data_IF_258801108811
#
_entry.id   IF_258801108811
#
_cell.length_a   1.000
_cell.length_b   1.000
_cell.length_c   1.000
_cell.angle_alpha   90.00
_cell.angle_beta   90.00
_cell.angle_gamma   90.00
#
_symmetry.space_group_name_H-M   'P 1'
#
loop_
_entity.id
_entity.type
_entity.pdbx_description
1 polymer ?
#
# COMPACT_ATOMS: atom_id res chain seq x y z
N UNK A 1 36.79 -1.85 7.79
CA UNK A 1 36.44 -2.18 8.40
C UNK A 1 36.40 -2.60 8.92
N UNK A 2 36.41 -2.39 9.32
CA UNK A 2 36.59 -3.11 10.35
C UNK A 2 35.54 -4.22 10.34
N UNK A 3 35.30 -4.50 9.34
CA UNK A 3 35.00 -5.74 9.02
C UNK A 3 35.07 -6.32 10.24
N UNK A 4 35.79 -5.94 11.06
CA UNK A 4 35.77 -6.93 12.32
C UNK A 4 34.65 -6.76 13.14
N UNK A 5 33.91 -5.94 12.78
CA UNK A 5 32.56 -5.78 13.76
C UNK A 5 31.92 -7.09 13.40
N UNK A 6 31.53 -8.17 13.88
CA UNK A 6 30.61 -9.21 13.91
C UNK A 6 29.23 -8.97 14.55
N UNK A 7 28.19 -9.12 13.75
CA UNK A 7 27.03 -8.64 14.05
C UNK A 7 26.46 -10.13 14.27
N UNK A 8 26.12 -9.99 15.91
CA UNK A 8 25.74 -11.50 16.58
C UNK A 8 24.34 -11.57 16.81
N UNK A 9 23.74 -10.16 16.82
CA UNK A 9 21.93 -10.17 16.80
C UNK A 9 21.30 -9.00 15.79
N UNK A 10 20.59 -9.78 15.03
CA UNK A 10 19.68 -8.81 14.04
C UNK A 10 18.33 -8.65 14.48
N UNK A 11 17.97 -7.64 14.06
CA UNK A 11 16.45 -7.00 14.58
C UNK A 11 16.07 -7.07 13.11
N UNK A 12 14.74 -7.47 13.16
CA UNK A 12 14.07 -7.99 11.92
C UNK A 12 12.80 -6.62 11.75
N UNK A 13 13.83 -6.19 11.09
CA UNK A 13 12.26 -4.51 10.52
C UNK A 13 11.42 -5.05 10.52
N UNK A 14 10.01 -4.28 10.82
CA UNK A 14 8.63 -4.24 10.66
C UNK A 14 8.74 -3.84 9.57
N UNK A 15 8.87 -3.76 8.10
CA UNK A 15 8.80 -3.34 6.79
C UNK A 15 8.16 -3.94 5.94
N UNK A 16 7.74 -5.70 6.14
CA UNK A 16 7.23 -6.42 5.66
C UNK A 16 5.58 -6.33 5.63
N UNK A 17 4.98 -5.16 6.43
CA UNK A 17 3.72 -4.93 6.10
C UNK A 17 3.23 -5.97 7.23
N UNK A 18 1.63 -5.85 7.53
CA UNK A 18 0.75 -6.96 8.53
C UNK A 18 1.10 -7.86 7.50
N UNK A 19 0.21 -9.16 7.91
CA UNK A 19 0.24 -10.40 7.54
C UNK A 19 -1.21 -10.13 6.44
N UNK A 20 -0.18 -11.51 5.84
CA UNK A 20 -1.87 -11.49 4.58
C UNK A 20 -2.65 -11.72 5.46
N UNK A 21 -3.98 -11.18 4.75
CA UNK A 21 -5.34 -11.26 5.34
C UNK A 21 -6.26 -9.96 4.91
N UNK A 22 -8.00 -9.75 5.46
CA UNK A 22 -8.94 -8.85 5.43
C UNK A 22 -8.49 -8.09 6.73
N UNK A 23 -8.90 -6.49 6.09
CA UNK A 23 -8.47 -5.74 7.12
C UNK A 23 -9.28 -4.41 7.04
N UNK A 24 -10.19 -3.91 8.25
CA UNK A 24 -10.24 -2.34 7.73
C UNK A 24 -9.66 -1.52 8.20
N UNK A 25 -9.50 -0.58 6.87
CA UNK A 25 -8.34 0.56 6.78
C UNK A 25 -8.47 2.01 6.95
N UNK A 26 -7.74 2.93 7.33
CA UNK A 26 -8.51 4.06 6.78
C UNK A 26 -7.75 4.28 5.56
N UNK A 27 -7.51 5.05 4.44
CA UNK A 27 -6.63 5.84 3.75
C UNK A 27 -6.12 7.11 4.15
N UNK A 28 -4.71 6.88 4.11
CA UNK A 28 -3.70 7.98 4.67
C UNK A 28 -2.91 8.90 3.24
N UNK A 29 -3.32 8.27 2.23
CA UNK A 29 -2.99 8.98 1.14
C UNK A 29 -2.20 8.27 0.14
N UNK A 30 -1.20 8.91 -0.65
CA UNK A 30 -0.43 8.61 -1.68
C UNK A 30 0.49 9.62 -1.76
N UNK A 31 1.93 8.48 -1.46
CA UNK A 31 3.27 9.52 -1.25
C UNK A 31 3.92 9.24 -2.74
N UNK A 32 4.97 10.18 -3.35
CA UNK A 32 5.68 9.88 -4.29
C UNK A 32 7.14 8.92 -3.61
N UNK A 33 7.23 8.17 -4.57
CA UNK A 33 8.84 7.56 -4.00
C UNK A 33 9.58 7.86 -5.50
N UNK A 34 10.56 7.34 -5.23
CA UNK A 34 11.40 7.50 -5.90
C UNK A 34 12.84 6.56 -5.83
N UNK A 35 12.97 5.47 -7.13
CA UNK A 35 14.09 4.63 -7.00
C UNK A 35 15.02 4.76 -8.01
N UNK A 36 16.62 4.66 -7.87
CA UNK A 36 17.51 4.99 -8.49
C UNK A 36 17.23 3.97 -9.78
N UNK A 37 16.63 2.41 -9.77
CA UNK A 37 16.68 1.53 -10.63
C UNK A 37 15.41 1.77 -10.82
N UNK A 38 14.42 1.50 -10.45
CA UNK A 38 12.89 1.48 -10.95
C UNK A 38 12.59 2.94 -11.06
N UNK A 39 12.84 4.44 -10.68
CA UNK A 39 11.94 4.94 -10.86
C UNK A 39 11.07 5.48 -9.98
N UNK A 40 10.21 6.41 -10.36
CA UNK A 40 9.06 6.92 -9.58
C UNK A 40 8.31 6.02 -9.30
N UNK A 41 7.59 6.23 -8.08
CA UNK A 41 6.68 5.28 -7.85
C UNK A 41 5.57 5.86 -7.14
N UNK A 42 4.07 5.33 -6.73
CA UNK A 42 3.10 5.50 -5.96
C UNK A 42 2.80 4.92 -4.86
N UNK A 43 3.23 5.45 -3.30
CA UNK A 43 3.04 4.46 -2.41
C UNK A 43 1.66 4.91 -1.85
N UNK A 44 0.64 3.85 -1.95
CA UNK A 44 -0.80 3.79 -1.18
C UNK A 44 -0.07 3.40 0.01
N UNK A 45 -1.16 4.47 1.40
CA UNK A 45 -1.19 3.72 2.95
C UNK A 45 -2.56 3.76 3.25
N UNK A 46 -2.74 2.67 4.15
CA UNK A 46 -3.61 2.61 4.59
C UNK A 46 -3.33 1.96 6.04
N UNK A 47 -4.01 2.31 7.38
CA UNK A 47 -4.07 2.60 8.51
C UNK A 47 -4.84 1.27 8.82
N UNK A 48 -4.37 0.44 9.44
CA UNK A 48 -5.62 -0.86 9.94
C UNK A 48 -5.84 0.03 11.25
N UNK A 49 -7.88 -0.33 11.75
CA UNK A 49 -7.76 0.63 12.82
C UNK A 49 -8.97 -0.56 13.50
N UNK A 50 -8.56 -2.03 13.04
CA UNK A 50 -9.32 -3.06 14.39
C UNK A 50 -8.55 -4.10 14.27
N UNK A 51 -8.56 -4.48 15.44
CA UNK A 51 -8.38 -5.87 15.36
C UNK A 51 -6.86 -6.02 15.92
N UNK A 52 -6.17 -7.33 16.24
CA UNK A 52 -4.77 -7.07 16.72
C UNK A 52 -4.01 -6.28 15.64
N UNK A 53 -3.62 -6.15 14.91
CA UNK A 53 -2.92 -5.20 13.86
C UNK A 53 -3.23 -3.96 13.73
N UNK A 54 -4.10 -3.37 14.26
CA UNK A 54 -4.90 -1.97 14.33
C UNK A 54 -3.26 -1.24 14.81
N UNK A 55 -3.52 0.16 14.26
CA UNK A 55 -2.43 0.93 14.30
C UNK A 55 -1.04 0.66 13.25
N UNK A 56 -0.77 -0.61 13.02
CA UNK A 56 -0.10 -0.77 11.82
C UNK A 56 -0.09 -0.37 10.06
N UNK A 57 0.34 0.16 9.76
CA UNK A 57 0.38 0.57 8.38
C UNK A 57 0.83 -0.40 7.26
N UNK A 58 -0.25 -0.23 5.92
CA UNK A 58 -0.31 -1.48 4.99
C UNK A 58 -0.31 -0.36 4.06
N UNK A 59 0.69 -1.05 2.81
CA UNK A 59 1.34 -0.24 1.51
C UNK A 59 1.43 -1.05 0.51
N UNK A 60 0.96 0.08 -0.71
CA UNK A 60 1.30 -0.42 -1.99
C UNK A 60 1.79 0.45 -2.97
N UNK A 61 3.35 0.13 -3.18
CA UNK A 61 4.24 0.78 -4.14
C UNK A 61 4.03 0.53 -5.66
N UNK A 62 2.86 1.53 -6.80
CA UNK A 62 3.19 0.84 -7.69
C UNK A 62 3.34 2.36 -8.79
N UNK A 63 3.44 2.38 -9.90
CA UNK A 63 3.39 3.14 -10.84
C UNK A 63 2.60 4.36 -10.87
N UNK A 64 3.16 5.82 -10.92
CA UNK A 64 2.65 6.63 -10.65
C UNK A 64 1.19 7.22 -12.00
N UNK A 65 1.23 6.56 -12.97
CA UNK A 65 -0.05 6.93 -13.98
C UNK A 65 -0.56 5.23 -13.96
N UNK A 66 -2.18 5.71 -13.50
CA UNK A 66 -3.45 4.97 -13.40
C UNK A 66 -3.74 4.61 -14.65
N UNK A 67 -3.64 3.32 -14.82
CA UNK A 67 -4.95 2.52 -15.72
C UNK A 67 -5.59 1.45 -15.71
N UNK A 68 -6.99 1.52 -16.32
CA UNK A 68 -7.49 0.12 -15.58
C UNK A 68 -7.16 -0.84 -15.78
N UNK A 69 -5.84 -1.62 -16.08
CA UNK A 69 -4.90 -2.92 -16.03
C UNK A 69 -3.97 -2.85 -14.99
N UNK A 70 -3.81 -1.65 -14.56
CA UNK A 70 -2.46 -2.01 -13.43
C UNK A 70 -2.83 -1.59 -12.07
N UNK A 71 -2.16 -1.84 -11.34
CA UNK A 71 -2.27 -1.65 -9.82
C UNK A 71 -2.98 -0.22 -9.39
N UNK A 72 -1.99 0.33 -10.06
CA UNK A 72 -2.14 1.83 -9.56
C UNK A 72 -3.92 2.14 -9.68
N UNK A 73 -4.24 1.66 -10.71
CA UNK A 73 -6.21 2.24 -11.56
C UNK A 73 -6.79 1.60 -10.89
N UNK A 74 -6.74 -0.03 -10.49
CA UNK A 74 -7.69 -0.66 -9.51
C UNK A 74 -7.28 -0.38 -8.49
N UNK A 75 -6.30 0.24 -7.64
CA UNK A 75 -6.44 0.53 -6.14
C UNK A 75 -7.07 2.08 -6.10
N UNK A 76 -6.99 3.04 -7.13
CA UNK A 76 -7.88 4.35 -7.17
C UNK A 76 -9.23 3.82 -7.14
N UNK A 77 -9.77 2.73 -8.21
CA UNK A 77 -10.91 2.82 -8.44
C UNK A 77 -11.81 1.89 -6.93
N UNK A 78 -11.30 1.24 -6.56
CA UNK A 78 -11.64 0.83 -5.51
C UNK A 78 -11.60 1.77 -4.04
N UNK A 79 -10.64 3.23 -3.76
CA UNK A 79 -11.21 3.75 -3.01
C UNK A 79 -11.90 4.77 -3.88
N UNK A 80 -11.98 5.06 -4.40
CA UNK A 80 -13.12 5.79 -5.09
C UNK A 80 -14.54 5.27 -5.14
N UNK A 81 -14.56 4.44 -5.57
CA UNK A 81 -16.00 2.98 -5.30
C UNK A 81 -16.56 3.43 -6.62
N UNK A 82 -15.62 3.46 -7.81
CA UNK A 82 -16.33 3.95 -9.28
C UNK A 82 -14.93 3.69 -10.32
N UNK A 83 -15.24 3.23 -11.77
CA UNK A 83 -14.49 2.85 -12.64
C UNK A 83 -14.07 4.63 -13.36
N UNK A 84 -12.66 5.02 -13.80
CA UNK A 84 -12.66 6.78 -14.38
C UNK A 84 -12.62 6.54 -15.80
N UNK A 85 -13.11 7.15 -16.41
CA UNK A 85 -12.76 7.41 -17.46
C UNK A 85 -11.71 8.11 -18.20
N UNK A 86 -11.44 7.53 -19.41
CA UNK A 86 -10.29 7.95 -20.16
C UNK A 86 -9.97 9.59 -20.13
N UNK A 87 -9.21 9.85 -19.88
CA UNK A 87 -9.07 11.21 -19.67
C UNK A 87 -9.62 11.64 -18.70
N UNK A 88 -10.24 11.69 -17.51
CA UNK A 88 -10.44 12.47 -16.67
C UNK A 88 -9.53 12.11 -15.15
N UNK A 89 -9.63 13.52 -14.62
CA UNK A 89 -8.84 13.49 -13.52
C UNK A 89 -9.47 12.86 -11.93
N UNK A 90 -8.14 12.43 -11.73
CA UNK A 90 -8.81 11.64 -9.90
C UNK A 90 -8.25 12.32 -9.07
N UNK A 91 -9.07 13.26 -8.09
CA UNK A 91 -7.97 13.31 -7.04
C UNK A 91 -8.57 11.92 -5.80
N UNK A 92 -7.48 12.14 -5.18
CA UNK A 92 -7.95 11.27 -4.01
C UNK A 92 -7.48 11.66 -2.65
N UNK A 93 -7.60 13.03 -2.74
CA UNK A 93 -7.79 13.82 -1.16
C UNK A 93 -8.98 14.01 -0.58
N UNK A 94 -9.95 13.75 -1.34
CA UNK A 94 -11.54 14.07 -0.45
C UNK A 94 -11.15 12.50 0.04
N UNK A 95 -10.95 11.55 -0.20
CA UNK A 95 -11.22 9.93 0.17
C UNK A 95 -9.96 9.87 1.67
N UNK A 96 -9.31 10.64 2.16
CA UNK A 96 -8.04 10.44 3.11
C UNK A 96 -9.19 10.23 4.06
N UNK A 97 -8.88 9.30 4.95
CA UNK A 97 -9.23 9.52 6.40
C UNK A 97 -10.78 8.43 6.06
N UNK A 98 -10.95 7.95 5.30
CA UNK A 98 -12.08 7.09 4.81
C UNK A 98 -11.84 5.47 5.27
N UNK A 99 -12.59 4.80 5.36
CA UNK A 99 -12.14 3.49 6.46
C UNK A 99 -13.27 2.39 4.94
N UNK A 100 -12.06 1.30 4.66
CA UNK A 100 -12.05 0.61 3.41
C UNK A 100 -11.54 -0.77 4.11
N UNK A 101 -12.57 -1.85 3.67
CA UNK A 101 -11.57 -3.08 3.67
C UNK A 101 -10.67 -3.35 2.56
N UNK A 102 -9.78 -3.94 3.22
CA UNK A 102 -8.18 -3.74 2.18
C UNK A 102 -7.97 -5.26 2.19
N UNK A 103 -7.54 -5.96 0.68
CA UNK A 103 -6.86 -7.57 1.44
C UNK A 103 -5.43 -7.10 0.76
N UNK A 104 -4.66 -7.62 2.10
CA UNK A 104 -3.22 -7.79 2.06
C UNK A 104 -2.43 -9.12 1.68
N UNK A 105 -1.68 -9.23 0.51
CA UNK A 105 -1.38 -10.44 0.31
C UNK A 105 0.30 -10.40 -0.18
N UNK A 106 0.67 -11.32 -0.53
CA UNK A 106 2.17 -11.34 -0.55
C UNK A 106 2.41 -10.85 -1.78
N UNK A 107 3.74 -9.82 -1.77
CA UNK A 107 4.34 -9.32 -2.87
C UNK A 107 4.37 -10.36 -3.90
N UNK A 108 5.81 -10.41 -4.76
CA UNK A 108 5.96 -10.74 -5.61
C UNK A 108 7.13 -11.39 -5.24
N UNK A 109 8.13 -10.92 -4.61
CA UNK A 109 9.20 -10.98 -3.59
C UNK A 109 8.94 -12.50 -2.67
N UNK A 110 7.34 -12.76 -2.17
CA UNK A 110 7.10 -13.87 -1.44
C UNK A 110 7.55 -13.67 0.08
N UNK A 111 8.00 -12.57 0.11
CA UNK A 111 8.66 -12.23 1.57
C UNK A 111 8.15 -10.89 2.71
N UNK A 112 7.59 -10.27 1.91
CA UNK A 112 6.64 -9.34 2.37
C UNK A 112 5.26 -8.89 1.59
N UNK A 113 4.44 -8.09 2.63
CA UNK A 113 2.99 -8.36 2.24
C UNK A 113 2.98 -6.88 1.41
N UNK A 114 1.50 -6.57 0.74
CA UNK A 114 1.24 -5.63 0.35
C UNK A 114 -0.52 -5.39 0.10
N UNK A 115 -0.75 -4.29 -0.29
CA UNK A 115 -2.58 -4.24 -0.54
C UNK A 115 -2.45 -4.65 -2.02
N UNK A 116 -3.53 -5.45 -2.01
CA UNK A 116 -3.57 -6.27 -3.20
C UNK A 116 -5.12 -5.51 -3.71
N UNK A 117 -5.66 -5.47 -2.96
CA UNK A 117 -7.49 -4.83 -3.56
C UNK A 117 -8.24 -3.73 -2.32
N UNK A 118 -9.09 -2.72 -2.55
CA UNK A 118 -10.07 -1.91 -1.32
C UNK A 118 -10.78 -2.12 -2.43
N UNK A 119 -11.88 -2.20 -1.21
CA UNK A 119 -13.25 -2.26 -1.00
C UNK A 119 -13.57 -1.10 -0.46
N UNK A 120 -14.69 -1.15 -0.40
CA UNK A 120 -15.87 0.05 0.22
C UNK A 120 -16.02 -0.57 1.75
N UNK A 121 -16.10 -0.18 2.76
CA UNK A 121 -16.35 -0.96 4.28
C UNK A 121 -17.77 -0.81 4.30
N UNK A 122 -17.77 -2.36 4.53
CA UNK A 122 -19.38 -2.86 4.53
C UNK A 122 -19.97 -1.95 5.97
#
# INVERSE_FOLDING_TARGET
MSSAEMISEFVFADSSGPPAGLYKATFEGVTKTHHEEYGDGARFDFKIVGGEHAGRTASRTCKPQPSPKNATGRLMQGIVGAAAKPGEKVSLATFIGKTYTIVVGLAANGTSTRVESVMPAA
#
